data_IF_235954091213
#
_entry.id   IF_235954091213
#
_cell.length_a   1.000
_cell.length_b   1.000
_cell.length_c   1.000
_cell.angle_alpha   90.00
_cell.angle_beta   90.00
_cell.angle_gamma   90.00
#
_symmetry.space_group_name_H-M   'P 1'
#
loop_
_entity.id
_entity.type
_entity.pdbx_description
1 polymer ?
#
# COMPACT_ATOMS: atom_id res chain seq x y z
N UNK A 1 12.51 -1.13 -3.29
CA UNK A 1 12.75 -1.79 -3.58
C UNK A 1 12.78 -1.95 -5.28
N UNK A 2 14.34 -1.58 -5.84
CA UNK A 2 14.64 -1.50 -7.17
C UNK A 2 15.01 -2.60 -7.81
N UNK A 3 13.77 -3.02 -8.32
CA UNK A 3 13.76 -4.13 -9.71
C UNK A 3 13.80 -3.54 -10.79
N UNK A 4 14.96 -4.05 -11.73
CA UNK A 4 14.76 -3.75 -13.08
C UNK A 4 13.73 -3.16 -14.01
N UNK A 5 12.79 -4.42 -13.55
CA UNK A 5 11.41 -4.64 -14.18
C UNK A 5 10.36 -3.97 -13.69
N UNK A 6 10.78 -3.07 -12.56
CA UNK A 6 9.33 -2.62 -11.84
C UNK A 6 8.19 -3.79 -11.21
N UNK A 7 7.90 -3.05 -9.99
CA UNK A 7 6.71 -3.77 -9.52
C UNK A 7 5.79 -3.87 -9.31
N UNK A 8 5.06 -3.55 -10.59
CA UNK A 8 4.38 -4.24 -11.81
C UNK A 8 4.01 -5.17 -12.87
N UNK A 9 5.31 -4.99 -13.06
CA UNK A 9 6.14 -5.63 -14.25
C UNK A 9 6.52 -7.50 -13.32
N UNK A 10 6.70 -7.20 -12.20
CA UNK A 10 6.93 -8.29 -11.48
C UNK A 10 5.81 -9.31 -10.84
N UNK A 11 4.78 -8.09 -10.72
CA UNK A 11 3.66 -8.60 -10.48
C UNK A 11 3.17 -9.17 -11.67
N UNK A 12 2.86 -8.47 -12.89
CA UNK A 12 2.29 -9.30 -14.20
C UNK A 12 2.82 -10.69 -14.29
N UNK A 13 4.10 -10.75 -13.94
CA UNK A 13 4.73 -11.62 -14.46
C UNK A 13 4.42 -13.18 -13.49
N UNK A 14 3.89 -12.82 -12.09
CA UNK A 14 4.11 -13.95 -11.06
C UNK A 14 2.38 -14.71 -11.13
N UNK A 15 1.44 -13.77 -12.22
CA UNK A 15 0.34 -14.06 -12.55
C UNK A 15 -0.24 -14.97 -13.51
N UNK A 16 -1.06 -16.12 -13.72
CA UNK A 16 -1.18 -16.72 -14.94
C UNK A 16 -2.20 -15.82 -15.40
N UNK A 17 -1.28 -14.84 -16.32
CA UNK A 17 -2.03 -14.05 -17.31
C UNK A 17 -3.09 -14.62 -18.42
N UNK A 18 -4.21 -14.42 -18.23
CA UNK A 18 -5.33 -14.48 -19.15
C UNK A 18 -5.04 -13.86 -20.42
N UNK A 19 -4.70 -12.82 -20.58
CA UNK A 19 -4.87 -11.82 -21.49
C UNK A 19 -3.52 -11.13 -21.86
N UNK A 20 -3.35 -10.62 -22.82
CA UNK A 20 -2.05 -9.53 -23.45
C UNK A 20 -1.87 -8.94 -22.35
N UNK A 21 -0.60 -8.38 -22.03
CA UNK A 21 0.50 -7.67 -21.44
C UNK A 21 -0.64 -6.31 -21.76
N UNK A 22 -0.64 -5.74 -22.79
CA UNK A 22 -1.22 -4.67 -22.96
C UNK A 22 -2.65 -4.58 -22.59
N UNK A 23 -3.37 -5.27 -22.86
CA UNK A 23 -4.46 -5.03 -21.68
C UNK A 23 -4.60 -4.52 -20.13
N UNK A 24 -3.37 -5.57 -19.61
CA UNK A 24 -3.17 -4.73 -18.20
C UNK A 24 -2.44 -3.55 -18.54
N UNK A 25 -1.44 -3.08 -19.14
CA UNK A 25 -0.96 -1.68 -18.95
C UNK A 25 -2.14 -0.72 -19.68
N UNK A 26 -3.29 -0.83 -20.64
CA UNK A 26 -4.27 0.19 -20.80
C UNK A 26 -5.04 0.12 -20.00
N UNK A 27 -5.36 -1.45 -18.58
CA UNK A 27 -6.29 -0.98 -17.50
C UNK A 27 -5.79 -0.28 -16.67
N UNK A 28 -4.75 -0.05 -16.36
CA UNK A 28 -3.90 0.56 -15.24
C UNK A 28 -3.82 1.96 -15.59
N UNK A 29 -3.41 2.10 -17.31
CA UNK A 29 -3.23 3.93 -17.55
C UNK A 29 -4.60 4.31 -17.73
N UNK A 30 -5.13 3.43 -18.54
CA UNK A 30 -6.92 4.33 -18.78
C UNK A 30 -8.48 4.02 -18.06
N UNK A 31 -7.96 3.64 -17.59
CA UNK A 31 -9.08 2.40 -16.31
C UNK A 31 -9.38 3.79 -15.28
N UNK A 32 -10.59 3.84 -15.65
CA UNK A 32 -11.44 4.81 -14.41
C UNK A 32 -11.93 3.58 -13.31
N UNK A 33 -10.86 3.53 -12.27
CA UNK A 33 -11.83 2.53 -11.19
C UNK A 33 -11.69 3.77 -9.95
N UNK A 34 -12.09 3.27 -8.60
CA UNK A 34 -12.12 3.84 -7.22
C UNK A 34 -10.94 2.63 -6.70
N UNK A 35 -9.59 3.14 -6.59
CA UNK A 35 -8.93 2.51 -5.86
C UNK A 35 -9.08 2.35 -4.16
N UNK A 36 -10.29 3.08 -3.77
CA UNK A 36 -11.04 2.77 -2.52
C UNK A 36 -11.86 1.56 -2.94
N UNK A 37 -12.52 1.57 -3.75
CA UNK A 37 -13.91 0.76 -3.71
C UNK A 37 -12.84 -0.80 -4.37
N UNK A 38 -11.41 -0.75 -4.84
CA UNK A 38 -10.86 -2.37 -5.22
C UNK A 38 -10.79 -2.40 -3.66
N UNK A 39 -9.79 -1.78 -2.65
CA UNK A 39 -9.15 -1.71 -1.65
C UNK A 39 -10.35 -2.81 -0.45
N UNK A 40 -11.90 -2.01 -0.73
CA UNK A 40 -12.81 -2.60 -0.26
C UNK A 40 -13.48 -3.92 -0.05
N UNK A 41 -12.83 -4.09 -1.45
CA UNK A 41 -13.67 -5.59 -2.06
C UNK A 41 -12.52 -6.35 -1.82
N UNK A 42 -10.91 -6.14 -1.78
CA UNK A 42 -9.98 -6.60 -1.23
C UNK A 42 -10.13 -6.99 0.38
N UNK A 43 -10.52 -6.02 1.59
CA UNK A 43 -10.99 -6.24 2.16
C UNK A 43 -12.13 -7.01 2.98
N UNK A 44 -13.44 -7.04 2.02
CA UNK A 44 -14.32 -8.14 2.44
C UNK A 44 -14.38 -9.47 1.86
N UNK A 45 -13.00 -10.02 0.97
CA UNK A 45 -12.40 -11.37 0.66
C UNK A 45 -11.86 -11.42 1.93
N UNK A 46 -10.55 -10.74 2.35
CA UNK A 46 -9.99 -11.62 3.33
C UNK A 46 -11.08 -11.49 4.71
N UNK A 47 -11.79 -10.90 4.60
CA UNK A 47 -12.66 -11.09 6.18
C UNK A 47 -13.68 -12.39 5.86
N UNK A 48 -13.72 -12.54 4.73
CA UNK A 48 -14.46 -13.73 4.24
C UNK A 48 -13.83 -15.56 3.79
N UNK A 49 -12.45 -14.81 3.79
CA UNK A 49 -11.20 -16.08 3.23
C UNK A 49 -10.89 -16.76 4.53
N UNK A 50 -10.52 -15.89 5.44
CA UNK A 50 -9.69 -15.76 6.91
C UNK A 50 -10.97 -16.19 8.37
N UNK A 51 -10.70 -16.91 9.01
CA UNK A 51 -11.09 -16.80 10.62
C UNK A 51 -10.41 -15.70 11.65
N UNK A 52 -10.79 -14.96 12.47
CA UNK A 52 -10.50 -13.59 12.53
C UNK A 52 -11.53 -13.70 14.23
N UNK A 53 -10.78 -13.75 15.67
CA UNK A 53 -11.34 -13.44 16.78
C UNK A 53 -10.91 -11.98 17.12
N UNK A 54 -10.30 -11.32 16.73
CA UNK A 54 -9.60 -9.80 16.55
C UNK A 54 -8.97 -9.38 15.30
N UNK A 55 -9.34 -8.59 14.44
CA UNK A 55 -8.71 -7.90 13.30
C UNK A 55 -7.60 -7.52 13.47
N UNK A 56 -6.31 -7.16 13.70
CA UNK A 56 -5.48 -6.46 13.86
C UNK A 56 -5.14 -5.73 12.71
N UNK A 57 -4.77 -4.40 12.86
CA UNK A 57 -4.24 -3.53 11.62
C UNK A 57 -2.66 -3.01 11.65
N UNK A 58 -2.11 -3.13 10.67
CA UNK A 58 -0.54 -2.22 11.27
C UNK A 58 -0.99 -0.97 9.98
N UNK A 59 -0.28 0.25 10.76
CA UNK A 59 0.29 1.24 10.24
C UNK A 59 1.57 1.60 10.02
N UNK A 60 2.01 1.70 8.90
CA UNK A 60 3.43 2.13 8.87
C UNK A 60 3.48 3.46 7.40
N UNK A 61 5.09 3.84 8.06
CA UNK A 61 5.35 5.12 6.57
C UNK A 61 6.40 4.55 5.99
N UNK A 62 6.77 4.67 4.85
CA UNK A 62 7.52 3.88 3.83
C UNK A 62 7.69 5.16 2.53
N UNK A 63 8.86 5.41 2.39
CA UNK A 63 9.64 5.99 1.51
C UNK A 63 9.68 5.98 0.10
N UNK A 64 8.89 5.87 -0.77
CA UNK A 64 9.91 5.16 -2.28
C UNK A 64 10.77 5.94 -3.00
N UNK A 65 11.67 5.59 -3.04
CA UNK A 65 12.73 6.84 -3.67
C UNK A 65 12.18 6.95 -5.28
N UNK A 66 12.49 8.21 -5.46
CA UNK A 66 12.64 9.39 -6.89
C UNK A 66 13.95 9.39 -7.69
N UNK A 67 13.93 9.33 -8.29
CA UNK A 67 15.12 10.19 -9.00
C UNK A 67 14.74 11.83 -9.59
N UNK A 68 13.12 11.18 -9.54
CA UNK A 68 12.95 13.11 -10.06
C UNK A 68 12.15 13.69 -9.16
N UNK A 69 12.24 14.94 -9.29
CA UNK A 69 11.09 15.84 -8.78
C UNK A 69 9.74 16.22 -9.37
N UNK A 70 9.34 16.14 -10.26
CA UNK A 70 8.27 15.53 -11.08
C UNK A 70 7.14 14.71 -10.63
N UNK A 71 7.91 13.58 -9.90
CA UNK A 71 6.37 13.18 -9.39
C UNK A 71 5.78 13.68 -8.26
N UNK A 72 4.53 13.55 -8.22
CA UNK A 72 3.61 13.70 -6.77
C UNK A 72 3.77 13.68 -5.61
N UNK A 73 4.18 14.82 -5.13
CA UNK A 73 4.33 14.59 -3.08
C UNK A 73 6.24 14.34 -3.45
N UNK A 74 7.07 13.87 -4.57
CA UNK A 74 8.10 13.54 -4.19
C UNK A 74 9.22 15.03 -3.93
N UNK A 75 9.91 14.73 -2.62
CA UNK A 75 11.15 15.42 -1.68
C UNK A 75 11.91 14.68 -1.11
N UNK A 76 12.59 15.34 -0.23
CA UNK A 76 13.76 15.55 -0.13
C UNK A 76 13.47 14.72 1.30
N UNK A 77 13.78 13.39 2.25
CA UNK A 77 13.08 12.83 3.19
C UNK A 77 14.25 12.62 4.03
N UNK A 78 14.55 12.23 5.26
CA UNK A 78 15.34 11.69 6.21
C UNK A 78 14.67 10.16 6.25
N UNK A 79 15.62 9.48 5.93
CA UNK A 79 16.12 8.13 5.44
C UNK A 79 16.39 6.91 7.20
N UNK A 80 15.38 6.32 8.10
CA UNK A 80 15.44 6.25 9.34
C UNK A 80 15.68 4.90 9.08
N UNK A 81 16.13 4.19 8.20
CA UNK A 81 16.62 2.81 8.01
C UNK A 81 17.85 2.09 8.01
N UNK A 82 18.91 3.45 8.22
CA UNK A 82 20.27 3.31 8.25
C UNK A 82 20.94 2.56 7.22
N UNK A 83 20.70 2.18 5.81
CA UNK A 83 21.01 1.76 4.85
C UNK A 83 22.22 1.64 4.30
N UNK A 84 23.38 1.12 4.21
CA UNK A 84 25.16 0.95 4.19
C UNK A 84 24.87 1.94 2.88
N UNK A 85 24.53 1.69 1.84
CA UNK A 85 24.29 2.22 0.52
C UNK A 85 23.05 3.40 0.26
N UNK A 86 22.70 4.14 1.05
CA UNK A 86 21.75 5.07 0.76
C UNK A 86 22.18 6.32 1.52
N UNK A 87 22.41 7.48 1.21
CA UNK A 87 22.39 8.34 1.70
C UNK A 87 21.29 8.87 3.05
N UNK A 88 21.82 9.10 4.39
CA UNK A 88 20.59 10.24 5.29
C UNK A 88 19.66 11.05 4.81
N UNK A 89 19.42 11.63 3.64
CA UNK A 89 18.44 12.19 3.04
C UNK A 89 18.42 11.84 1.58
N UNK A 90 17.18 11.36 1.22
CA UNK A 90 16.71 10.92 -0.09
C UNK A 90 15.42 11.55 -1.03
N UNK A 91 15.77 11.72 -1.97
CA UNK A 91 14.70 12.36 -3.25
C UNK A 91 14.03 10.90 -2.81
N UNK A 92 12.47 11.06 -2.76
CA UNK A 92 11.06 9.81 -3.02
C UNK A 92 9.58 10.56 -2.23
N UNK A 93 8.59 9.60 -2.73
CA UNK A 93 7.54 9.82 -2.16
C UNK A 93 7.11 9.29 -0.44
N UNK A 94 7.18 10.30 0.93
CA UNK A 94 6.47 9.11 1.93
C UNK A 94 5.33 8.86 1.51
N UNK A 95 4.79 7.64 2.00
CA UNK A 95 3.65 7.44 2.20
C UNK A 95 3.17 6.48 3.63
N UNK A 96 1.72 6.97 3.64
CA UNK A 96 1.28 5.81 5.16
C UNK A 96 0.88 4.66 4.24
N UNK A 97 0.68 3.57 5.23
CA UNK A 97 0.31 2.06 4.44
C UNK A 97 -0.58 1.75 5.61
N UNK A 98 -1.78 1.25 5.27
CA UNK A 98 -2.94 0.45 6.15
C UNK A 98 -2.66 -1.21 5.83
N UNK A 99 -2.59 -2.25 6.68
CA UNK A 99 -2.50 -3.21 6.03
C UNK A 99 -3.18 -4.35 7.17
N UNK A 100 -4.22 -5.13 7.33
CA UNK A 100 -4.75 -6.50 7.59
C UNK A 100 -3.31 -7.24 8.49
N UNK A 101 -3.34 -7.57 9.83
CA UNK A 101 -2.64 -8.90 10.01
C UNK A 101 -3.32 -9.98 9.49
N UNK A 102 -3.20 -11.35 8.67
CA UNK A 102 -3.49 -12.46 9.01
C UNK A 102 -2.65 -13.42 9.13
N UNK A 103 -3.31 -14.40 9.41
CA UNK A 103 -2.10 -15.70 9.28
C UNK A 103 -2.15 -16.50 7.88
N UNK A 104 -1.25 -16.66 7.64
CA UNK A 104 -1.37 -18.04 6.63
C UNK A 104 -1.27 -19.37 7.17
N UNK A 105 -1.98 -20.37 6.27
CA UNK A 105 -2.26 -21.56 6.88
C UNK A 105 -1.10 -21.95 7.69
N UNK A 106 0.18 -22.16 7.54
CA UNK A 106 1.69 -22.08 8.33
C UNK A 106 1.58 -21.38 9.53
N UNK A 107 0.56 -20.48 10.04
CA UNK A 107 0.18 -19.80 10.96
C UNK A 107 1.26 -19.08 10.96
N UNK A 108 2.30 -18.39 10.14
CA UNK A 108 3.14 -17.70 10.21
C UNK A 108 1.97 -16.21 9.92
N UNK A 109 2.25 -15.07 10.97
CA UNK A 109 1.66 -13.69 10.54
C UNK A 109 2.01 -13.41 9.05
N UNK A 110 1.20 -12.45 8.31
CA UNK A 110 1.30 -11.98 7.56
C UNK A 110 0.76 -10.79 7.31
N UNK A 111 1.66 -9.59 7.06
CA UNK A 111 0.41 -8.21 6.35
C UNK A 111 -0.05 -8.59 5.09
N UNK A 112 -1.60 -7.98 5.04
CA UNK A 112 -1.71 -8.15 3.47
C UNK A 112 -1.88 -6.56 3.58
N UNK A 113 -1.65 -5.82 2.81
CA UNK A 113 -1.50 -3.89 2.34
C UNK A 113 -3.15 -3.89 1.85
N UNK A 114 -3.39 -2.85 2.19
CA UNK A 114 -5.09 -2.37 1.99
C UNK A 114 -4.66 -1.36 1.27
N UNK A 115 -4.82 0.09 2.06
CA UNK A 115 -4.47 0.94 1.51
C UNK A 115 -3.10 1.29 1.61
N UNK A 116 -3.19 2.59 0.77
CA UNK A 116 -1.47 3.59 0.91
C UNK A 116 -2.18 5.22 0.59
N UNK A 117 -1.96 6.42 1.52
CA UNK A 117 -2.07 7.60 1.31
C UNK A 117 -0.69 8.25 0.97
N UNK A 118 -0.40 9.03 -0.26
CA UNK A 118 0.71 9.67 -0.28
C UNK A 118 0.48 10.80 0.76
N UNK A 119 1.84 11.17 1.37
CA UNK A 119 1.76 12.25 2.31
C UNK A 119 1.43 13.42 1.24
N UNK A 120 0.90 14.86 1.64
CA UNK A 120 1.12 15.56 1.47
C UNK A 120 2.03 16.60 1.35
N UNK A 121 2.20 17.42 0.43
CA UNK A 121 3.47 18.29 0.11
C UNK A 121 3.46 19.05 1.28
N UNK A 122 2.50 19.91 2.00
CA UNK A 122 2.12 21.35 2.54
C UNK A 122 0.39 20.83 3.67
N UNK A 123 0.07 21.60 4.28
CA UNK A 123 -0.83 21.29 5.19
C UNK A 123 -0.57 20.53 6.19
N UNK A 124 -1.91 19.20 6.37
CA UNK A 124 -1.30 18.20 7.55
C UNK A 124 -0.43 16.93 7.06
N UNK A 125 0.20 17.14 7.47
CA UNK A 125 1.85 15.97 6.96
C UNK A 125 1.54 15.41 8.80
N UNK A 126 1.10 14.98 9.25
CA UNK A 126 1.30 14.55 10.63
C UNK A 126 0.68 12.94 10.16
N UNK A 127 1.24 12.08 10.58
CA UNK A 127 1.26 10.46 10.00
C UNK A 127 -0.14 10.08 10.72
N UNK A 128 -0.40 10.18 11.83
CA UNK A 128 -1.75 10.11 12.67
C UNK A 128 -3.15 10.55 11.62
N UNK A 129 -2.81 11.40 11.26
CA UNK A 129 -3.81 12.15 10.18
C UNK A 129 -4.10 11.12 9.23
N UNK A 130 -2.71 10.96 8.51
CA UNK A 130 -3.15 10.44 7.58
C UNK A 130 -3.48 8.63 7.43
N UNK A 131 -3.06 8.21 8.85
CA UNK A 131 -3.67 6.46 9.56
C UNK A 131 -4.96 6.91 9.88
N UNK A 132 -5.59 7.79 10.34
CA UNK A 132 -7.06 8.07 11.08
C UNK A 132 -8.10 8.48 9.12
N UNK A 133 -7.26 8.82 8.23
CA UNK A 133 -8.02 8.86 7.10
C UNK A 133 -8.42 7.13 6.54
N UNK A 134 -7.14 6.87 6.44
CA UNK A 134 -6.82 5.09 6.16
C UNK A 134 -7.77 4.50 6.51
N UNK A 135 -8.38 4.22 8.40
CA UNK A 135 -9.06 3.79 8.90
C UNK A 135 -10.33 3.98 8.93
N UNK A 136 -10.56 5.56 8.20
CA UNK A 136 -11.71 5.73 8.12
C UNK A 136 -12.52 5.32 6.66
N UNK A 137 -11.84 4.77 5.80
CA UNK A 137 -12.17 4.37 4.26
C UNK A 137 -12.27 3.62 5.13
N UNK A 138 -11.74 2.09 5.47
CA UNK A 138 -12.24 0.60 5.79
C UNK A 138 -13.15 0.56 7.03
N UNK A 139 -13.15 1.53 7.68
CA UNK A 139 -14.02 0.79 9.62
C UNK A 139 -15.43 0.31 9.40
N UNK A 140 -16.01 1.00 8.35
CA UNK A 140 -17.71 0.24 8.11
C UNK A 140 -17.48 -1.36 8.32
N UNK A 141 -16.42 -1.33 7.59
CA UNK A 141 -16.51 -3.36 7.06
C UNK A 141 -16.41 -4.04 8.48
N UNK A 142 -15.74 -3.58 9.49
CA UNK A 142 -15.38 -3.89 10.82
C UNK A 142 -16.13 -4.19 12.06
N UNK A 143 -17.80 -3.59 10.95
CA UNK A 143 -19.23 -3.47 12.18
C UNK A 143 -19.51 -4.99 12.74
N UNK A 144 -19.37 -5.16 14.43
CA UNK A 144 -19.59 -6.66 14.81
C UNK A 144 -18.26 -7.27 14.91
N UNK A 145 -17.07 -6.97 14.71
CA UNK A 145 -15.66 -7.33 14.31
C UNK A 145 -15.21 -6.33 15.97
N UNK A 146 -14.24 -7.77 16.70
CA UNK A 146 -13.71 -6.89 17.52
C UNK A 146 -11.93 -6.52 16.88
N UNK A 147 -11.82 -5.00 16.42
CA UNK A 147 -10.27 -4.71 15.65
C UNK A 147 -9.58 -3.88 17.18
#
# INVERSE_FOLDING_TARGET
MLTPTGFVTDTYLMLTVRNRWTSYYKWLQQGKWSWLALARQFMRLVLASVTHDVVHLAIDDTVTLRASKKAPGSRIHHQHGNKVNLPAFVQGQCRVNLAIITRRTSKEPVALPLLSRLMPASSNTGKLVAANTLVRAVQSLFRGLRV
#
